data_IF_499095195660
#
_entry.id   IF_499095195660
#
_cell.length_a   1.000
_cell.length_b   1.000
_cell.length_c   1.000
_cell.angle_alpha   90.00
_cell.angle_beta   90.00
_cell.angle_gamma   90.00
#
_symmetry.space_group_name_H-M   'P 1'
#
loop_
_entity.id
_entity.type
_entity.pdbx_description
1 polymer ?
#
# COMPACT_ATOMS: atom_id res chain seq x y z
N UNK A 1 43.98 -54.34 13.38
CA UNK A 1 43.43 -54.01 12.00
C UNK A 1 41.83 -54.96 11.59
N UNK A 2 40.78 -54.27 12.16
CA UNK A 2 39.74 -54.53 12.15
C UNK A 2 38.62 -53.07 11.95
N UNK A 3 38.64 -53.41 10.25
CA UNK A 3 37.09 -52.45 9.52
C UNK A 3 35.84 -52.38 10.15
N UNK A 4 35.46 -51.33 10.18
CA UNK A 4 33.85 -51.02 10.57
C UNK A 4 33.55 -50.52 9.50
N UNK A 5 32.24 -51.52 9.09
CA UNK A 5 31.20 -51.11 7.92
C UNK A 5 30.35 -50.99 8.76
N UNK A 6 30.06 -49.62 8.39
CA UNK A 6 28.48 -49.19 8.46
C UNK A 6 27.32 -49.93 7.18
N UNK A 7 26.57 -50.36 7.48
CA UNK A 7 25.64 -50.48 6.47
C UNK A 7 24.41 -49.15 6.87
N UNK A 8 24.30 -49.02 5.39
CA UNK A 8 23.46 -47.93 5.36
C UNK A 8 22.21 -47.81 4.86
N UNK A 9 20.57 -47.55 6.26
CA UNK A 9 19.37 -48.29 5.79
C UNK A 9 18.87 -47.47 4.97
N UNK A 10 18.37 -47.40 3.85
CA UNK A 10 17.77 -46.15 2.95
C UNK A 10 15.96 -46.87 3.68
N UNK A 11 15.36 -45.85 4.02
CA UNK A 11 13.99 -46.14 4.09
C UNK A 11 13.07 -45.36 2.73
N UNK A 12 12.70 -46.41 2.31
CA UNK A 12 11.59 -45.74 1.37
C UNK A 12 10.58 -44.95 1.85
N UNK A 13 9.79 -44.25 0.95
CA UNK A 13 8.65 -43.50 1.40
C UNK A 13 7.62 -43.64 0.74
N UNK A 14 6.44 -43.73 2.29
CA UNK A 14 4.89 -44.16 2.27
C UNK A 14 4.04 -43.27 0.81
N UNK A 15 3.50 -44.07 0.06
CA UNK A 15 1.99 -43.13 -0.82
C UNK A 15 0.99 -43.01 0.26
N UNK A 16 0.74 -41.97 0.23
CA UNK A 16 -0.52 -41.53 1.03
C UNK A 16 -1.76 -41.34 -0.39
N UNK A 17 -2.59 -42.62 -0.06
CA UNK A 17 -3.50 -42.36 -0.79
C UNK A 17 -4.81 -41.30 -0.40
N UNK A 18 -4.94 -40.02 -1.15
CA UNK A 18 -5.98 -39.20 -0.73
C UNK A 18 -7.05 -39.37 -1.73
N UNK A 19 -8.33 -40.58 -0.71
CA UNK A 19 -9.38 -40.20 -1.03
C UNK A 19 -9.79 -39.12 -0.61
N UNK A 20 -10.64 -38.08 -2.06
CA UNK A 20 -11.18 -37.55 -2.10
C UNK A 20 -13.19 -37.69 -1.55
N UNK A 21 -13.80 -37.66 -1.26
CA UNK A 21 -14.85 -37.50 -0.82
C UNK A 21 -15.80 -36.52 -1.12
N UNK A 22 -15.90 -36.26 -2.07
CA UNK A 22 -17.42 -35.05 -2.75
C UNK A 22 -18.08 -35.12 -1.78
N UNK A 23 -18.89 -34.38 -1.13
CA UNK A 23 -20.24 -34.14 -0.70
C UNK A 23 -21.03 -32.98 -1.41
N UNK A 24 -22.14 -33.47 -1.47
CA UNK A 24 -22.77 -32.70 -2.69
C UNK A 24 -23.22 -31.24 -1.87
N UNK A 25 -23.05 -30.46 -2.25
CA UNK A 25 -23.56 -28.77 -1.78
C UNK A 25 -25.06 -28.84 -2.50
N UNK A 26 -26.13 -28.97 -1.22
CA UNK A 26 -27.56 -28.24 -1.80
C UNK A 26 -27.50 -27.13 -2.01
N UNK A 27 -28.16 -27.05 -3.09
CA UNK A 27 -28.66 -26.09 -3.61
C UNK A 27 -30.01 -25.65 -3.14
N UNK A 28 -29.47 -23.95 -2.56
CA UNK A 28 -31.00 -23.52 -1.77
C UNK A 28 -31.09 -22.35 -2.69
N UNK A 29 -32.32 -23.00 -3.22
CA UNK A 29 -32.81 -22.67 -4.33
C UNK A 29 -33.90 -21.28 -3.33
N UNK A 30 -33.77 -20.26 -3.67
CA UNK A 30 -34.33 -18.56 -3.54
C UNK A 30 -35.53 -18.49 -3.79
N UNK A 31 -36.78 -18.86 -3.49
CA UNK A 31 -38.11 -18.75 -3.98
C UNK A 31 -38.53 -16.89 -3.94
N UNK A 32 -38.32 -16.72 -4.62
CA UNK A 32 -39.61 -15.14 -5.13
C UNK A 32 -40.59 -15.10 -4.82
N UNK A 33 -41.52 -14.49 -4.22
CA UNK A 33 -43.00 -14.40 -4.70
C UNK A 33 -43.18 -12.95 -5.37
N UNK A 34 -43.45 -13.22 -6.31
CA UNK A 34 -43.92 -12.04 -6.98
C UNK A 34 -44.95 -11.11 -6.82
N UNK A 35 -44.91 -9.84 -6.88
CA UNK A 35 -45.99 -8.92 -6.72
C UNK A 35 -46.22 -7.56 -6.24
N UNK A 36 -45.13 -6.61 -6.85
CA UNK A 36 -46.42 -5.36 -6.64
C UNK A 36 -45.46 -4.25 -8.21
N UNK A 37 -46.93 -3.89 -9.13
CA UNK A 37 -46.14 -3.01 -10.14
C UNK A 37 -45.46 -1.52 -9.55
N UNK A 38 -44.65 -1.09 -10.52
CA UNK A 38 -43.90 0.13 -10.08
C UNK A 38 -45.12 1.33 -10.80
N UNK A 39 -45.93 2.65 -9.92
CA UNK A 39 -46.59 3.64 -10.69
C UNK A 39 -45.11 4.38 -11.32
N UNK A 40 -45.94 5.18 -12.76
CA UNK A 40 -45.25 5.42 -13.98
C UNK A 40 -44.81 7.07 -13.06
N UNK A 41 -44.41 8.26 -12.90
CA UNK A 41 -44.16 9.58 -13.43
C UNK A 41 -42.54 9.98 -13.45
N UNK A 42 -42.20 10.09 -14.90
CA UNK A 42 -41.22 11.37 -14.83
C UNK A 42 -40.06 12.30 -14.47
N UNK A 43 -39.37 11.74 -15.40
CA UNK A 43 -38.18 13.09 -15.84
C UNK A 43 -38.73 14.51 -15.11
N UNK A 44 -37.10 14.31 -14.25
CA UNK A 44 -36.63 15.78 -13.95
C UNK A 44 -35.14 15.63 -13.76
N UNK A 45 -34.40 16.16 -14.44
CA UNK A 45 -33.01 16.53 -14.43
C UNK A 45 -33.50 17.78 -13.07
N UNK A 46 -32.01 17.65 -12.60
CA UNK A 46 -31.56 18.77 -11.46
C UNK A 46 -30.36 19.01 -12.02
N UNK A 47 -30.49 20.50 -12.68
CA UNK A 47 -29.40 21.30 -12.66
C UNK A 47 -28.83 21.70 -12.05
N UNK A 48 -27.49 21.72 -11.15
CA UNK A 48 -26.62 22.32 -10.35
C UNK A 48 -27.00 24.06 -10.77
N UNK A 49 -27.79 24.62 -9.96
CA UNK A 49 -27.75 25.80 -9.97
C UNK A 49 -26.46 26.71 -8.81
N UNK A 50 -25.92 27.21 -9.79
CA UNK A 50 -24.02 27.53 -8.96
C UNK A 50 -24.79 29.38 -8.65
N UNK A 51 -25.39 29.07 -7.09
CA UNK A 51 -25.63 30.37 -6.24
C UNK A 51 -24.08 30.90 -5.85
N UNK A 52 -23.62 31.88 -6.50
CA UNK A 52 -22.78 32.51 -6.09
C UNK A 52 -23.30 33.43 -4.75
N UNK A 53 -22.63 32.88 -3.77
CA UNK A 53 -22.96 33.86 -2.32
C UNK A 53 -21.52 34.31 -1.99
N UNK A 54 -21.83 35.93 -2.08
CA UNK A 54 -20.46 36.87 -1.51
C UNK A 54 -19.58 36.97 -0.36
N UNK A 55 -18.86 36.81 -0.39
CA UNK A 55 -18.02 36.66 0.86
C UNK A 55 -17.84 37.74 1.91
N UNK A 56 -18.79 37.48 2.88
CA UNK A 56 -18.90 38.21 3.85
C UNK A 56 -17.29 38.65 4.79
N UNK A 57 -17.17 39.67 5.30
CA UNK A 57 -15.67 39.19 6.00
C UNK A 57 -15.89 38.97 7.43
N UNK A 58 -14.64 37.87 7.82
CA UNK A 58 -14.73 37.79 9.25
C UNK A 58 -13.70 38.73 10.28
N UNK A 59 -14.62 39.52 10.80
CA UNK A 59 -13.90 40.48 11.81
C UNK A 59 -12.83 39.60 12.80
N UNK A 60 -11.71 39.63 13.06
CA UNK A 60 -10.77 38.32 13.59
C UNK A 60 -10.67 39.49 14.59
N UNK A 61 -11.13 39.02 15.70
CA UNK A 61 -10.49 39.11 17.10
C UNK A 61 -9.81 37.95 17.19
N UNK A 62 -8.62 37.97 18.00
CA UNK A 62 -7.21 37.63 18.53
C UNK A 62 -7.28 36.01 18.62
N UNK A 63 -6.24 34.96 18.31
CA UNK A 63 -5.74 34.15 19.33
C UNK A 63 -4.96 33.16 18.35
N UNK A 64 -3.71 33.36 17.99
CA UNK A 64 -2.29 32.20 17.83
C UNK A 64 -2.47 31.24 16.86
N UNK A 65 -2.51 32.02 15.20
CA UNK A 65 -2.08 31.04 14.42
C UNK A 65 -0.48 32.13 14.57
N UNK A 66 1.03 31.12 14.10
CA UNK A 66 1.94 31.86 13.68
C UNK A 66 1.55 32.34 11.78
N UNK A 67 1.63 33.61 12.40
CA UNK A 67 1.47 34.35 10.93
C UNK A 67 2.65 34.32 10.64
N UNK A 68 2.58 33.33 8.99
CA UNK A 68 3.92 33.72 8.11
C UNK A 68 4.05 34.95 7.71
N UNK A 69 5.45 35.51 8.36
CA UNK A 69 5.50 37.29 7.74
C UNK A 69 6.19 36.63 6.25
N UNK A 70 4.71 37.62 5.56
CA UNK A 70 4.94 37.88 4.62
C UNK A 70 5.65 39.38 4.16
N UNK A 71 5.58 39.69 5.34
CA UNK A 71 6.23 41.37 5.37
C UNK A 71 7.43 41.13 4.48
N UNK A 72 8.08 40.52 4.50
CA UNK A 72 9.65 40.35 3.70
C UNK A 72 9.30 39.87 2.37
N UNK A 73 8.35 39.38 1.44
CA UNK A 73 8.10 38.66 0.35
C UNK A 73 7.88 39.57 -0.92
N UNK A 74 7.72 40.97 -0.99
CA UNK A 74 7.36 41.35 -1.85
C UNK A 74 8.49 42.29 -2.82
N UNK A 75 9.79 41.24 -3.10
CA UNK A 75 10.33 41.94 -4.42
C UNK A 75 9.55 41.81 -5.31
N UNK A 76 8.79 43.23 -5.66
CA UNK A 76 8.66 43.28 -6.82
C UNK A 76 9.25 42.53 -8.11
N UNK A 77 8.33 42.01 -8.75
CA UNK A 77 8.46 41.17 -9.58
C UNK A 77 8.84 42.46 -10.88
N UNK A 78 9.91 42.43 -11.33
CA UNK A 78 10.67 43.23 -12.80
C UNK A 78 9.79 42.26 -13.71
N UNK A 79 8.91 43.32 -14.44
CA UNK A 79 7.96 42.51 -15.86
C UNK A 79 8.85 41.83 -16.87
N UNK A 80 10.13 42.16 -16.55
CA UNK A 80 11.63 41.40 -17.78
C UNK A 80 11.96 40.24 -17.23
N UNK A 81 11.78 39.90 -15.82
CA UNK A 81 12.29 38.69 -14.67
C UNK A 81 11.50 37.11 -15.30
N UNK A 82 12.28 36.33 -15.52
CA UNK A 82 11.93 35.24 -16.31
C UNK A 82 10.66 34.38 -15.49
N UNK A 83 9.72 34.39 -15.74
CA UNK A 83 8.51 33.96 -14.52
C UNK A 83 9.24 32.73 -14.07
N UNK A 84 10.30 31.99 -14.55
CA UNK A 84 10.78 30.82 -13.95
C UNK A 84 12.11 30.78 -12.92
N UNK A 85 12.80 32.09 -13.03
CA UNK A 85 13.64 32.30 -12.57
C UNK A 85 13.44 32.26 -10.76
N UNK A 86 12.52 32.43 -10.21
CA UNK A 86 12.29 31.94 -8.90
C UNK A 86 11.98 30.52 -8.37
N UNK A 87 11.26 29.96 -9.39
CA UNK A 87 11.49 28.32 -9.31
C UNK A 87 12.79 27.83 -9.42
N UNK A 88 13.58 28.68 -10.53
CA UNK A 88 15.08 28.08 -10.54
C UNK A 88 15.96 27.81 -9.79
N UNK A 89 15.86 29.13 -9.17
CA UNK A 89 16.62 29.90 -7.99
C UNK A 89 16.02 28.62 -6.49
N UNK A 90 15.18 28.42 -6.16
CA UNK A 90 14.41 27.52 -5.41
C UNK A 90 14.94 26.23 -5.65
N UNK A 91 14.67 25.78 -6.60
CA UNK A 91 15.12 24.20 -6.81
C UNK A 91 16.42 23.88 -6.68
N UNK A 92 17.26 24.98 -7.12
CA UNK A 92 18.30 25.02 -6.86
C UNK A 92 19.21 25.29 -5.43
N UNK A 93 18.32 25.80 -4.48
CA UNK A 93 18.46 26.05 -3.70
C UNK A 93 17.68 24.64 -2.02
N UNK A 94 16.99 24.06 -2.82
CA UNK A 94 16.55 22.51 -1.99
C UNK A 94 17.34 21.82 -1.80
N UNK A 95 17.74 21.34 -0.65
CA UNK A 95 18.90 20.62 0.42
C UNK A 95 18.29 19.23 -0.04
N UNK A 96 17.34 18.98 -1.21
CA UNK A 96 16.57 17.36 -1.06
C UNK A 96 17.12 16.78 -2.25
N UNK A 97 18.43 16.99 -2.92
CA UNK A 97 19.84 16.71 -3.97
C UNK A 97 18.52 16.77 -5.39
N UNK A 98 19.78 16.58 -6.63
CA UNK A 98 18.93 16.46 -7.73
C UNK A 98 17.58 15.38 -7.81
N UNK A 99 16.55 15.29 -8.49
CA UNK A 99 15.33 14.03 -8.83
C UNK A 99 16.50 12.52 -8.77
N UNK A 100 16.05 11.59 -8.32
CA UNK A 100 17.12 10.70 -8.32
C UNK A 100 16.52 10.26 -9.46
N UNK A 101 17.17 9.55 -10.41
CA UNK A 101 17.31 8.63 -11.70
C UNK A 101 15.96 7.50 -11.50
N UNK A 102 15.50 7.14 -12.64
CA UNK A 102 14.64 5.70 -11.78
C UNK A 102 15.20 4.22 -11.12
N UNK A 103 17.00 4.36 -11.06
CA UNK A 103 17.70 3.71 -9.93
C UNK A 103 17.98 4.39 -8.82
N UNK A 104 17.59 5.00 -8.48
CA UNK A 104 17.78 6.32 -7.51
C UNK A 104 17.43 5.26 -5.85
N UNK A 105 16.14 4.65 -5.88
CA UNK A 105 15.69 3.88 -4.59
C UNK A 105 16.15 2.49 -4.40
N UNK A 106 16.94 2.24 -5.67
CA UNK A 106 17.32 0.59 -5.63
C UNK A 106 18.97 0.87 -5.93
N UNK A 107 19.59 1.89 -6.14
CA UNK A 107 21.48 1.87 -5.94
C UNK A 107 21.97 2.34 -4.30
N UNK A 108 22.82 1.48 -4.51
CA UNK A 108 23.05 1.44 -2.73
C UNK A 108 24.65 1.86 -3.27
N UNK A 109 25.35 2.99 -2.29
CA UNK A 109 27.06 3.24 -2.30
C UNK A 109 27.46 2.11 -1.61
N UNK A 110 28.73 1.37 -2.37
CA UNK A 110 29.44 0.80 -1.25
C UNK A 110 30.04 1.23 -0.52
N UNK A 111 30.03 0.85 0.74
CA UNK A 111 30.36 1.73 1.83
C UNK A 111 30.46 0.92 2.64
N UNK A 112 31.81 0.02 3.68
CA UNK A 112 32.15 -0.99 4.46
C UNK A 112 32.01 -2.41 4.15
N UNK A 113 32.23 -2.65 2.73
CA UNK A 113 32.37 -3.85 1.82
C UNK A 113 31.24 -4.33 1.12
N UNK A 114 31.29 -5.24 -0.26
CA UNK A 114 30.00 -5.25 -0.66
C UNK A 114 29.14 -6.46 -0.61
N UNK A 115 29.69 -7.18 0.43
CA UNK A 115 28.93 -8.45 1.10
C UNK A 115 27.39 -7.28 1.99
N UNK A 116 27.99 -6.31 2.42
CA UNK A 116 27.10 -6.21 3.70
C UNK A 116 26.12 -5.12 2.77
N UNK A 117 26.49 -4.27 2.03
CA UNK A 117 26.07 -3.39 0.97
C UNK A 117 25.06 -4.07 0.21
N UNK A 118 25.08 -5.24 -0.52
CA UNK A 118 24.36 -6.37 -0.95
C UNK A 118 23.39 -6.66 0.11
N UNK A 119 23.15 -7.21 1.02
CA UNK A 119 22.74 -7.68 1.71
C UNK A 119 21.56 -6.39 2.46
N UNK A 120 22.11 -5.43 2.56
CA UNK A 120 21.04 -3.92 2.69
C UNK A 120 20.45 -3.51 1.69
N UNK A 121 20.99 -3.62 0.74
CA UNK A 121 20.00 -3.43 -1.16
C UNK A 121 18.82 -4.33 -1.23
N UNK A 122 19.63 -6.30 -0.78
CA UNK A 122 18.58 -7.43 -0.70
C UNK A 122 17.13 -6.93 0.00
N UNK A 123 17.10 -6.85 0.81
CA UNK A 123 16.49 -6.15 2.46
C UNK A 123 15.56 -4.91 1.90
N UNK A 124 15.93 -3.55 1.13
CA UNK A 124 15.34 -2.92 0.79
C UNK A 124 14.25 -3.23 -0.20
N UNK A 125 14.90 -4.51 -1.64
CA UNK A 125 14.39 -5.18 -2.33
C UNK A 125 12.92 -5.06 -2.09
N UNK A 126 12.98 -6.45 -0.90
CA UNK A 126 11.96 -7.39 -0.26
C UNK A 126 10.87 -6.18 0.14
N UNK A 127 11.58 -5.55 1.35
CA UNK A 127 10.70 -3.91 1.85
C UNK A 127 9.96 -3.75 0.74
N UNK A 128 10.51 -2.86 -0.13
CA UNK A 128 9.27 -2.34 -1.40
C UNK A 128 8.53 -3.41 -2.19
N UNK A 129 9.08 -4.33 -1.77
CA UNK A 129 8.20 -5.74 -2.59
C UNK A 129 8.03 -5.73 -4.00
N UNK A 130 9.41 -5.45 -4.42
CA UNK A 130 9.68 -5.41 -6.29
C UNK A 130 9.60 -7.08 -6.50
N UNK A 131 10.06 -7.81 -6.06
CA UNK A 131 10.58 -9.17 -5.95
C UNK A 131 8.79 -9.59 -6.51
N UNK A 132 7.76 -9.78 -5.56
CA UNK A 132 6.80 -9.93 -5.87
C UNK A 132 6.05 -9.41 -6.81
N UNK A 133 5.90 -7.87 -7.28
CA UNK A 133 5.65 -6.86 -8.61
C UNK A 133 6.45 -7.82 -9.16
N UNK A 134 7.27 -7.93 -9.50
CA UNK A 134 8.21 -8.28 -10.96
C UNK A 134 7.86 -9.83 -11.13
N UNK A 135 7.38 -10.54 -10.08
CA UNK A 135 6.70 -11.80 -10.40
C UNK A 135 5.37 -11.95 -10.84
N UNK A 136 4.58 -10.62 -10.47
CA UNK A 136 3.34 -10.84 -11.31
C UNK A 136 3.16 -9.73 -12.38
N UNK A 137 4.30 -9.13 -12.81
CA UNK A 137 3.97 -8.93 -14.10
C UNK A 137 4.60 -9.48 -14.94
N UNK A 138 4.74 -10.81 -14.42
CA UNK A 138 5.17 -11.68 -15.84
C UNK A 138 4.03 -12.48 -16.76
N UNK A 139 3.00 -12.45 -15.84
CA UNK A 139 2.12 -12.65 -16.62
C UNK A 139 0.71 -11.38 -16.53
N UNK A 140 0.11 -11.21 -17.65
CA UNK A 140 -1.66 -10.19 -17.29
C UNK A 140 -2.26 -11.12 -16.59
N UNK A 141 -2.39 -10.21 -15.33
CA UNK A 141 -3.98 -10.83 -14.36
C UNK A 141 -4.96 -9.97 -14.53
N UNK A 142 -5.94 -10.35 -14.44
CA UNK A 142 -7.43 -9.83 -15.24
C UNK A 142 -8.08 -8.68 -13.76
N UNK A 143 -8.13 -7.04 -14.39
CA UNK A 143 -8.33 -6.82 -13.54
C UNK A 143 -9.59 -7.21 -12.36
N UNK A 144 -10.70 -7.67 -12.28
CA UNK A 144 -11.49 -8.44 -11.34
C UNK A 144 -10.42 -9.24 -10.36
N UNK A 145 -9.48 -10.20 -10.73
CA UNK A 145 -8.36 -11.14 -9.95
C UNK A 145 -7.71 -10.38 -9.41
N UNK A 146 -7.34 -9.09 -9.80
CA UNK A 146 -6.22 -8.44 -9.07
C UNK A 146 -7.46 -7.71 -7.93
N UNK A 147 -8.44 -7.43 -8.32
CA UNK A 147 -9.28 -6.53 -7.07
C UNK A 147 -9.79 -7.84 -5.73
N UNK A 148 -9.71 -9.10 -6.40
CA UNK A 148 -9.70 -10.49 -5.42
C UNK A 148 -8.95 -10.48 -4.85
N UNK A 149 -7.66 -10.40 -5.26
CA UNK A 149 -6.61 -11.22 -4.76
C UNK A 149 -6.27 -9.77 -3.87
N UNK A 150 -6.57 -8.42 -3.91
CA UNK A 150 -5.68 -7.13 -2.95
C UNK A 150 -6.82 -7.15 -1.83
N UNK A 151 -7.97 -7.76 -2.19
CA UNK A 151 -9.11 -7.72 -1.15
C UNK A 151 -8.71 -8.86 -0.16
N UNK A 152 -8.47 -10.26 -0.76
CA UNK A 152 -7.94 -11.41 0.41
C UNK A 152 -6.71 -10.94 0.92
N UNK A 153 -5.49 -10.56 0.03
CA UNK A 153 -4.04 -10.13 0.81
C UNK A 153 -4.90 -9.39 2.38
N UNK A 154 -5.58 -8.35 2.30
CA UNK A 154 -5.96 -7.31 2.90
C UNK A 154 -6.53 -7.64 3.97
N UNK A 155 -7.56 -8.70 4.11
CA UNK A 155 -8.11 -8.92 4.85
C UNK A 155 -6.93 -10.25 5.87
N UNK A 156 -6.32 -11.01 5.27
CA UNK A 156 -4.93 -12.06 6.26
C UNK A 156 -4.48 -11.03 6.85
N UNK A 157 -3.84 -10.17 6.44
CA UNK A 157 -3.00 -8.66 6.95
C UNK A 157 -3.53 -8.39 7.85
N UNK A 158 -4.51 -7.99 8.14
CA UNK A 158 -5.64 -7.57 9.48
C UNK A 158 -5.79 -8.83 10.69
N UNK A 159 -6.14 -9.52 9.93
CA UNK A 159 -6.30 -10.96 10.61
C UNK A 159 -4.97 -10.85 11.38
N UNK A 160 -3.73 -11.59 10.62
CA UNK A 160 -2.34 -11.95 11.01
C UNK A 160 -2.79 -10.04 12.32
N UNK A 161 -2.68 -9.35 11.97
CA UNK A 161 -2.28 -7.59 12.56
C UNK A 161 -3.10 -8.14 14.26
N UNK A 162 -4.15 -8.45 14.21
CA UNK A 162 -5.09 -8.72 15.26
C UNK A 162 -4.65 -10.00 16.20
N UNK A 163 -4.49 -11.28 15.58
CA UNK A 163 -3.91 -12.52 16.06
C UNK A 163 -3.02 -11.84 16.69
N UNK A 164 -1.75 -11.36 16.11
CA UNK A 164 -0.37 -10.73 17.16
C UNK A 164 -0.62 -10.29 18.43
N UNK A 165 -1.56 -9.10 18.14
CA UNK A 165 -1.79 -8.47 19.39
C UNK A 165 -2.48 -9.13 20.23
N UNK A 166 -3.73 -10.13 20.17
CA UNK A 166 -4.22 -10.70 21.18
C UNK A 166 -3.06 -11.65 21.00
N UNK A 167 -2.27 -12.53 21.30
CA UNK A 167 -1.14 -13.43 21.29
C UNK A 167 0.16 -12.64 22.36
N UNK A 168 0.27 -11.30 21.69
CA UNK A 168 0.85 -10.20 22.72
C UNK A 168 0.17 -10.60 24.16
N UNK A 169 -0.89 -9.70 23.99
CA UNK A 169 -1.39 -9.87 25.32
C UNK A 169 -1.72 -10.74 26.66
N UNK A 170 -1.92 -12.25 25.72
CA UNK A 170 -1.91 -13.41 26.48
C UNK A 170 -0.71 -13.72 27.28
N UNK A 171 0.29 -13.27 26.28
CA UNK A 171 1.84 -13.44 26.53
C UNK A 171 1.88 -12.61 27.74
N UNK A 172 1.76 -11.48 27.67
CA UNK A 172 2.17 -10.41 28.97
C UNK A 172 1.02 -11.03 29.96
N UNK A 173 0.02 -11.27 29.69
CA UNK A 173 -0.94 -11.41 31.43
C UNK A 173 -0.28 -12.86 31.66
N UNK A 174 0.54 -13.48 31.01
CA UNK A 174 0.76 -14.69 31.38
C UNK A 174 2.53 -14.53 32.53
N UNK A 175 3.01 -13.67 31.73
CA UNK A 175 5.08 -13.37 32.37
C UNK A 175 4.65 -12.94 33.17
N UNK A 176 3.13 -12.41 33.87
CA UNK A 176 3.35 -10.93 35.08
C UNK A 176 2.31 -11.88 36.41
N UNK A 177 2.42 -13.26 36.11
CA UNK A 177 1.91 -13.87 37.28
C UNK A 177 3.47 -15.25 37.13
#
# INVERSE_FOLDING_TARGET
>A
MFAAVFRSAVAAPRPLALRSAIAPLALRAYSTPAGTPPPTSESSTPSPSTSQAAPSQPSASGSGRPLIDLSGARKRFSPNEDPDAWWRAESAARRFGVPGNQYTGRSHKVVGGFMRTFSRMQTNLNLTGFKKEAKRQKYHERPSEIKRRRKSERIRRRFQTVIREKVQLVQMLRSRK
#
